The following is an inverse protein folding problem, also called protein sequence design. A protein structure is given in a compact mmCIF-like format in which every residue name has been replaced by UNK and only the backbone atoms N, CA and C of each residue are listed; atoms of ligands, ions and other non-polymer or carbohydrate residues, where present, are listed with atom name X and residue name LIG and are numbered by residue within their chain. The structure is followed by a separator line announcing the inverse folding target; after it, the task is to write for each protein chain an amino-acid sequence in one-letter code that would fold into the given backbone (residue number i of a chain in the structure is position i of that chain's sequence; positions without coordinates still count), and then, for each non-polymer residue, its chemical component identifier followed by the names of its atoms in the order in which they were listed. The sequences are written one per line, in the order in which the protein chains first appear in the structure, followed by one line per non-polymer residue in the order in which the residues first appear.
data_IF_457859444161
#
_entry.id   IF_457859444161
#
_cell.length_a   1.000
_cell.length_b   1.000
_cell.length_c   1.000
_cell.angle_alpha   90.00
_cell.angle_beta   90.00
_cell.angle_gamma   90.00
#
_symmetry.space_group_name_H-M   'P 1'
#
loop_
_entity.id
_entity.type
_entity.pdbx_description
1 polymer ?
#
# COMPACT_ATOMS: atom_id res chain seq x y z
N UNK A 1 -15.31 -28.80 18.94
CA UNK A 1 -14.21 -28.69 17.72
C UNK A 1 -14.45 -27.75 16.38
N UNK A 2 -16.05 -28.27 15.87
CA UNK A 2 -16.62 -27.02 14.35
C UNK A 2 -16.90 -25.92 14.76
N UNK A 3 -17.28 -25.95 15.64
CA UNK A 3 -18.20 -24.77 16.38
C UNK A 3 -17.31 -23.56 16.81
N UNK A 4 -16.03 -23.78 17.21
CA UNK A 4 -14.73 -22.82 17.35
C UNK A 4 -14.01 -22.26 16.20
N UNK A 5 -13.74 -23.48 14.83
CA UNK A 5 -13.04 -23.09 13.32
C UNK A 5 -14.38 -22.30 12.94
N UNK A 6 -15.90 -22.24 13.37
CA UNK A 6 -16.95 -21.61 12.48
C UNK A 6 -16.62 -19.91 13.47
N UNK A 7 -16.42 -20.49 14.46
CA UNK A 7 -16.74 -19.00 15.13
C UNK A 7 -15.18 -18.17 14.94
N UNK A 8 -14.30 -18.42 14.53
CA UNK A 8 -12.82 -17.72 14.13
C UNK A 8 -13.12 -17.52 12.42
N UNK A 9 -13.88 -18.19 11.68
CA UNK A 9 -14.09 -17.95 10.45
C UNK A 9 -14.78 -16.62 10.86
N UNK A 10 -15.93 -16.63 11.25
CA UNK A 10 -16.90 -15.44 11.48
C UNK A 10 -15.77 -14.08 12.07
N UNK A 11 -15.68 -14.71 12.87
CA UNK A 11 -14.56 -13.78 13.19
C UNK A 11 -13.58 -12.37 12.16
N UNK A 12 -12.84 -13.50 11.81
CA UNK A 12 -11.77 -13.29 10.90
C UNK A 12 -12.80 -12.47 9.49
N UNK A 13 -13.96 -13.02 9.14
CA UNK A 13 -14.40 -12.26 8.09
C UNK A 13 -15.37 -10.71 8.28
N UNK A 14 -14.89 -10.60 10.04
CA UNK A 14 -15.74 -9.64 10.44
C UNK A 14 -14.42 -8.14 10.02
N UNK A 15 -13.50 -8.51 10.75
CA UNK A 15 -12.47 -8.13 10.71
C UNK A 15 -11.72 -7.39 9.28
N UNK A 16 -11.66 -8.53 8.09
CA UNK A 16 -11.40 -8.73 6.71
C UNK A 16 -12.25 -7.30 6.17
N UNK A 17 -13.82 -7.49 6.47
CA UNK A 17 -14.44 -6.62 6.18
C UNK A 17 -14.52 -5.05 6.49
N UNK A 18 -14.18 -5.10 7.67
CA UNK A 18 -14.00 -3.48 8.73
C UNK A 18 -12.39 -3.49 7.91
N UNK A 19 -11.89 -3.71 7.56
CA UNK A 19 -10.19 -3.56 6.98
C UNK A 19 -11.00 -3.12 6.00
N UNK A 20 -11.46 -3.89 4.81
CA UNK A 20 -11.99 -3.19 3.47
C UNK A 20 -13.02 -1.93 3.66
N UNK A 21 -14.02 -1.73 4.72
CA UNK A 21 -14.73 -0.30 4.77
C UNK A 21 -13.42 0.51 5.26
N UNK A 22 -12.77 0.39 5.88
CA UNK A 22 -11.97 1.24 6.33
C UNK A 22 -11.05 2.43 5.13
N UNK A 23 -10.44 1.23 4.21
CA UNK A 23 -10.18 1.19 3.03
C UNK A 23 -10.79 2.02 1.84
N UNK A 24 -12.17 2.15 2.26
CA UNK A 24 -13.14 2.76 0.74
C UNK A 24 -13.31 3.98 1.34
N UNK A 25 -13.56 4.32 2.94
CA UNK A 25 -13.22 5.76 3.50
C UNK A 25 -12.57 6.48 3.21
N UNK A 26 -11.02 5.88 3.41
CA UNK A 26 -9.81 6.63 3.43
C UNK A 26 -9.82 6.96 1.55
N UNK A 27 -10.13 5.64 1.10
CA UNK A 27 -10.19 6.20 -0.58
C UNK A 27 -10.96 7.70 -1.01
N UNK A 28 -12.43 7.38 -0.25
CA UNK A 28 -13.40 8.40 -0.46
C UNK A 28 -12.79 9.93 -0.25
N UNK A 29 -12.22 9.73 0.89
CA UNK A 29 -11.74 10.86 1.72
C UNK A 29 -10.37 11.91 1.30
N UNK A 30 -9.46 10.86 0.70
CA UNK A 30 -8.58 11.14 -0.12
C UNK A 30 -8.78 11.48 -1.46
N UNK A 31 -9.94 11.09 -2.20
CA UNK A 31 -10.40 11.79 -3.76
C UNK A 31 -10.77 12.88 -3.28
N UNK A 32 -11.76 12.94 -2.32
CA UNK A 32 -12.60 14.29 -2.35
C UNK A 32 -11.52 15.51 -2.04
N UNK A 33 -10.30 15.68 -1.11
CA UNK A 33 -9.76 16.01 -0.77
C UNK A 33 -8.28 16.57 -2.48
N UNK A 34 -8.10 15.29 -3.01
CA UNK A 34 -7.68 15.76 -4.25
C UNK A 34 -8.71 16.40 -5.18
N UNK A 35 -9.93 16.48 -5.23
CA UNK A 35 -11.21 17.35 -6.12
C UNK A 35 -11.28 18.55 -5.68
N UNK A 36 -10.87 19.42 -4.27
CA UNK A 36 -10.85 20.03 -3.40
C UNK A 36 -9.72 20.92 -3.97
N UNK A 37 -8.44 20.18 -4.64
CA UNK A 37 -7.38 20.69 -4.30
C UNK A 37 -6.91 21.33 -2.88
N UNK A 38 -7.08 20.39 -1.67
CA UNK A 38 -6.46 20.41 -0.94
C UNK A 38 -5.65 19.55 -0.39
N UNK A 39 -5.61 18.29 -0.64
CA UNK A 39 -3.96 17.38 -0.91
C UNK A 39 -2.59 18.21 -1.12
N UNK A 40 -2.12 17.87 0.23
CA UNK A 40 -0.85 18.56 -0.20
C UNK A 40 0.21 17.19 0.13
N UNK A 41 1.07 17.47 -0.85
CA UNK A 41 2.47 16.43 -1.35
C UNK A 41 3.08 16.85 -0.01
N UNK A 42 3.83 15.60 0.41
CA UNK A 42 5.41 15.90 1.16
C UNK A 42 6.40 15.28 0.83
N UNK A 43 6.38 15.51 -0.59
CA UNK A 43 7.81 15.14 -1.19
C UNK A 43 9.37 15.04 -0.41
N UNK A 44 10.03 14.20 -0.52
CA UNK A 44 11.29 14.02 0.43
C UNK A 44 12.26 13.52 -0.56
N UNK A 45 13.88 13.33 -0.32
CA UNK A 45 14.39 12.48 -1.46
C UNK A 45 14.48 11.07 -0.73
N UNK A 46 14.68 10.07 -1.68
CA UNK A 46 14.55 8.91 -1.88
C UNK A 46 14.90 8.22 -2.12
N UNK A 47 15.67 6.74 -2.17
CA UNK A 47 16.69 5.68 -2.66
C UNK A 47 15.76 5.21 -3.55
N UNK A 48 15.57 4.84 -4.92
CA UNK A 48 14.90 4.50 -5.49
C UNK A 48 14.53 2.84 -5.41
N UNK A 49 15.95 2.20 -5.12
CA UNK A 49 16.09 1.06 -4.43
C UNK A 49 15.30 0.38 -3.30
N UNK A 50 15.08 1.46 -2.38
CA UNK A 50 14.54 1.25 -0.99
C UNK A 50 13.08 1.37 -1.25
N UNK A 51 12.46 2.47 -2.42
CA UNK A 51 10.66 2.37 -3.25
C UNK A 51 10.50 1.04 -3.98
N UNK A 52 11.39 0.45 -4.40
CA UNK A 52 11.15 -0.89 -5.53
C UNK A 52 11.51 -2.15 -4.53
N UNK A 53 12.10 -1.89 -3.47
CA UNK A 53 12.12 -3.47 -2.49
C UNK A 53 10.71 -3.12 -2.04
N UNK A 54 10.40 -2.12 -1.99
CA UNK A 54 9.15 -2.15 -0.40
C UNK A 54 7.68 -2.14 -1.21
N UNK A 55 7.94 -1.90 -2.88
CA UNK A 55 6.88 -2.68 -3.46
C UNK A 55 6.50 -3.70 -4.11
N UNK A 56 7.31 -4.81 -3.86
CA UNK A 56 7.39 -5.96 -4.28
C UNK A 56 6.91 -6.58 -2.75
N UNK A 57 5.62 -7.05 -2.86
CA UNK A 57 5.73 -8.20 -1.87
C UNK A 57 6.58 -9.55 -1.69
N UNK A 58 6.80 -10.05 -0.33
CA UNK A 58 7.14 -11.27 -0.22
C UNK A 58 7.26 -12.51 -0.62
N UNK A 59 5.67 -12.36 -0.89
CA UNK A 59 5.20 -13.65 -1.53
C UNK A 59 5.04 -13.40 -3.12
N UNK A 60 5.49 -12.49 -3.64
CA UNK A 60 6.02 -12.22 -5.26
C UNK A 60 7.36 -12.34 -5.30
N UNK A 61 8.54 -12.14 -4.41
CA UNK A 61 9.76 -12.10 -4.86
C UNK A 61 10.24 -13.40 -5.62
N UNK A 62 9.90 -14.31 -5.67
CA UNK A 62 10.18 -15.88 -6.32
C UNK A 62 9.68 -15.70 -7.45
N UNK A 63 8.39 -14.86 -7.94
CA UNK A 63 8.13 -14.97 -9.40
C UNK A 63 8.38 -13.61 -10.11
N UNK A 64 9.29 -12.89 -9.74
CA UNK A 64 9.38 -11.18 -10.16
C UNK A 64 10.58 -11.08 -10.71
N UNK A 65 11.24 -10.51 -11.73
CA UNK A 65 12.74 -10.39 -12.13
C UNK A 65 12.66 -8.81 -11.90
N UNK A 66 13.21 -8.24 -11.24
CA UNK A 66 13.88 -7.07 -11.08
C UNK A 66 15.39 -6.51 -11.95
N UNK A 67 15.33 -5.81 -12.50
CA UNK A 67 16.77 -5.53 -13.24
C UNK A 67 16.47 -3.80 -13.28
N UNK A 68 17.81 -3.26 -12.54
CA UNK A 68 17.81 -1.98 -12.01
C UNK A 68 19.18 -2.02 -11.97
N UNK A 69 19.70 -0.73 -12.59
CA UNK A 69 21.05 -0.12 -12.57
C UNK A 69 21.60 -0.17 -10.87
N UNK A 70 22.58 -0.69 -10.93
CA UNK A 70 23.37 -0.75 -9.87
C UNK A 70 23.80 0.33 -9.13
N UNK A 71 23.62 1.56 -9.57
CA UNK A 71 23.65 3.65 -9.32
C UNK A 71 22.15 3.68 -9.77
N UNK A 72 20.88 3.37 -8.95
CA UNK A 72 19.90 4.60 -9.37
C UNK A 72 19.89 6.09 -8.27
N UNK A 73 19.41 7.00 -8.77
CA UNK A 73 19.67 8.16 -8.83
C UNK A 73 18.57 8.45 -7.24
N UNK A 74 19.08 9.56 -6.47
CA UNK A 74 17.93 9.73 -5.28
C UNK A 74 16.87 10.92 -6.00
N UNK A 75 15.52 10.36 -5.72
CA UNK A 75 14.45 10.49 -6.28
C UNK A 75 13.27 11.20 -5.54
N UNK A 76 12.67 12.53 -5.64
CA UNK A 76 12.32 13.80 -5.29
C UNK A 76 10.76 13.40 -5.39
N UNK A 77 10.22 13.00 -4.58
CA UNK A 77 8.85 12.37 -4.28
C UNK A 77 8.14 11.75 -3.20
N UNK A 78 6.47 11.95 -3.18
CA UNK A 78 5.92 11.41 -1.60
C UNK A 78 5.87 10.02 -1.99
N UNK A 79 6.41 9.69 -1.22
CA UNK A 79 6.63 8.06 -0.83
C UNK A 79 5.15 7.32 -0.84
N UNK A 80 4.03 8.12 0.26
CA UNK A 80 2.77 7.61 0.25
C UNK A 80 2.08 7.54 -1.12
N UNK A 81 2.35 8.51 -1.79
CA UNK A 81 1.67 8.87 -3.51
C UNK A 81 2.07 7.57 -4.40
N UNK A 82 3.37 7.36 -4.41
CA UNK A 82 4.17 6.35 -5.42
C UNK A 82 3.73 5.33 -5.26
N UNK A 83 3.19 4.53 -3.59
CA UNK A 83 3.29 2.84 -3.64
C UNK A 83 1.89 2.94 -4.22
N UNK A 84 1.07 3.94 -4.06
CA UNK A 84 -0.76 3.59 -4.10
C UNK A 84 -0.74 3.31 -5.82
N UNK A 85 0.24 3.52 -6.94
CA UNK A 85 0.14 3.71 -8.66
C UNK A 85 -0.08 2.17 -8.96
#
# INVERSE_FOLDING_TARGET
ELDNALQEHFLRRIVEESDRMADLVTSLLEMSQLEAGTLKLNPSLYRLETLLEQAIPLDERQRMCVNIAEALPLVYVDRRRVEVV
#
